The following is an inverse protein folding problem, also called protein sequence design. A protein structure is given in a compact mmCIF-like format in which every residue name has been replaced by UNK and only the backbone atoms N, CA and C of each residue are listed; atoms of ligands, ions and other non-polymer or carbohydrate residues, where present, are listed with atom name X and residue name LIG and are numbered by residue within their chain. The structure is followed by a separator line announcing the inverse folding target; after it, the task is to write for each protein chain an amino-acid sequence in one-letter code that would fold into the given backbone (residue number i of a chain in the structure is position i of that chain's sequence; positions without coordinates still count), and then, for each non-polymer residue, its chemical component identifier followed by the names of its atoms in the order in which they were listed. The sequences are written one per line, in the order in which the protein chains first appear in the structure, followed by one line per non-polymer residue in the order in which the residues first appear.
data_IF_340753619567
#
_entry.id   IF_340753619567
#
_cell.length_a   1.000
_cell.length_b   1.000
_cell.length_c   1.000
_cell.angle_alpha   90.00
_cell.angle_beta   90.00
_cell.angle_gamma   90.00
#
_symmetry.space_group_name_H-M   'P 1'
#
loop_
_entity.id
_entity.type
_entity.pdbx_description
1 polymer ?
#
# COMPACT_ATOMS: atom_id res chain seq x y z
N UNK A 1 13.49 45.21 -65.30
CA UNK A 1 14.40 45.06 -64.75
C UNK A 1 13.69 44.40 -63.53
N UNK A 2 14.48 42.96 -63.02
CA UNK A 2 14.39 41.70 -61.63
C UNK A 2 14.12 42.90 -60.76
N UNK A 3 12.87 42.18 -59.72
CA UNK A 3 12.92 40.96 -58.99
C UNK A 3 13.11 41.83 -57.36
N UNK A 4 12.66 41.28 -56.32
CA UNK A 4 12.24 40.21 -55.87
C UNK A 4 11.03 40.37 -54.57
N UNK A 5 9.90 39.32 -53.99
CA UNK A 5 9.86 39.05 -52.60
C UNK A 5 10.41 39.22 -51.62
N UNK A 6 9.72 39.82 -50.61
CA UNK A 6 9.96 39.40 -48.95
C UNK A 6 8.76 38.98 -48.40
N UNK A 7 8.23 38.54 -47.67
CA UNK A 7 7.08 37.87 -46.46
C UNK A 7 7.39 38.47 -45.50
N UNK A 8 6.85 39.00 -44.55
CA UNK A 8 6.74 39.72 -43.55
C UNK A 8 5.65 39.24 -42.48
N UNK A 9 5.23 37.96 -41.80
CA UNK A 9 4.43 37.84 -40.73
C UNK A 9 4.88 38.56 -39.32
N UNK A 10 3.96 39.21 -39.25
CA UNK A 10 3.96 40.54 -37.58
C UNK A 10 3.63 39.92 -36.50
N UNK A 11 4.02 39.24 -36.23
CA UNK A 11 4.06 38.91 -34.53
C UNK A 11 4.19 40.19 -33.84
N UNK A 12 3.30 40.74 -32.79
CA UNK A 12 3.75 41.44 -31.80
C UNK A 12 4.44 41.83 -30.83
N UNK A 13 5.98 42.56 -31.22
CA UNK A 13 6.83 42.84 -30.37
C UNK A 13 6.50 43.58 -29.36
N UNK A 14 6.46 43.14 -28.45
CA UNK A 14 6.13 44.01 -27.09
C UNK A 14 7.81 44.91 -26.73
N UNK A 15 7.80 46.01 -27.11
CA UNK A 15 8.95 46.90 -26.79
C UNK A 15 8.67 47.97 -25.84
N UNK A 16 8.98 46.94 -23.97
CA UNK A 16 8.65 47.44 -23.09
C UNK A 16 10.14 48.71 -22.88
N UNK A 17 9.99 50.26 -22.99
CA UNK A 17 11.03 50.56 -22.34
C UNK A 17 10.00 51.99 -21.58
N UNK A 18 10.82 51.68 -20.02
CA UNK A 18 10.17 52.54 -18.40
C UNK A 18 10.51 53.75 -19.26
N UNK A 19 9.81 54.93 -18.79
CA UNK A 19 10.23 55.97 -18.15
C UNK A 19 8.50 56.82 -17.89
N UNK A 20 8.32 57.13 -16.70
CA UNK A 20 6.82 57.02 -16.13
C UNK A 20 6.04 58.24 -16.77
N UNK A 21 4.64 58.63 -17.37
CA UNK A 21 3.85 59.59 -17.23
C UNK A 21 2.51 58.51 -17.69
N UNK A 22 1.27 59.42 -16.86
CA UNK A 22 0.40 59.32 -16.31
C UNK A 22 -0.66 57.95 -17.51
N UNK A 23 -1.38 56.95 -16.83
CA UNK A 23 -2.41 55.84 -17.05
C UNK A 23 -3.60 56.85 -18.16
N UNK A 24 -3.50 57.89 -18.69
CA UNK A 24 -4.73 58.74 -18.94
C UNK A 24 -4.84 58.87 -20.17
N UNK A 25 -3.46 58.18 -20.95
CA UNK A 25 -3.89 58.15 -22.50
C UNK A 25 -3.04 56.77 -23.60
N UNK A 26 -3.76 55.43 -22.85
CA UNK A 26 -4.08 54.85 -24.20
C UNK A 26 -5.70 55.15 -24.91
N UNK A 27 -5.22 55.81 -25.84
CA UNK A 27 -6.64 55.95 -26.64
C UNK A 27 -6.33 54.41 -27.67
N UNK A 28 -7.39 54.20 -27.04
CA UNK A 28 -7.85 52.86 -28.23
C UNK A 28 -8.08 53.67 -29.41
N UNK A 29 -7.58 53.64 -30.38
CA UNK A 29 -8.10 54.32 -31.45
C UNK A 29 -9.39 53.11 -32.13
N UNK A 30 -10.48 53.65 -31.78
CA UNK A 30 -11.67 53.19 -32.04
C UNK A 30 -11.78 53.63 -33.75
N UNK A 31 -10.96 53.01 -34.19
CA UNK A 31 -11.49 52.99 -36.04
C UNK A 31 -13.23 53.03 -36.17
N UNK A 32 -13.31 54.17 -36.17
CA UNK A 32 -14.84 54.47 -36.59
C UNK A 32 -15.45 53.58 -37.86
N UNK A 33 -16.10 52.87 -37.66
CA UNK A 33 -16.95 52.26 -38.67
C UNK A 33 -17.79 53.13 -39.81
N UNK A 34 -17.05 53.16 -40.53
CA UNK A 34 -17.38 54.19 -42.03
C UNK A 34 -18.41 53.09 -42.34
N UNK A 35 -20.01 54.20 -42.09
CA UNK A 35 -20.89 53.67 -42.65
C UNK A 35 -21.12 53.00 -44.45
N UNK A 36 -20.12 53.30 -44.67
CA UNK A 36 -20.12 52.30 -46.38
C UNK A 36 -19.45 51.10 -46.26
N UNK A 37 -19.60 50.20 -45.59
CA UNK A 37 -18.88 48.82 -45.48
C UNK A 37 -20.33 47.76 -44.56
N UNK A 38 -21.37 47.73 -45.10
CA UNK A 38 -22.46 47.18 -44.49
C UNK A 38 -22.31 45.97 -44.16
N UNK A 39 -21.45 44.82 -44.71
CA UNK A 39 -20.84 43.50 -44.67
C UNK A 39 -20.35 43.06 -43.65
N UNK A 40 -19.61 43.94 -42.79
CA UNK A 40 -18.91 44.20 -41.44
C UNK A 40 -19.44 43.73 -40.13
N UNK A 41 -20.58 44.67 -40.24
CA UNK A 41 -21.77 44.65 -38.96
C UNK A 41 -22.63 43.43 -38.86
N UNK A 42 -22.91 42.93 -40.19
CA UNK A 42 -23.09 41.46 -40.08
C UNK A 42 -22.46 40.34 -39.89
N UNK A 43 -21.10 40.03 -40.14
CA UNK A 43 -20.48 39.10 -40.31
C UNK A 43 -19.77 39.30 -38.51
N UNK A 44 -19.56 40.47 -38.23
CA UNK A 44 -19.27 40.29 -36.57
C UNK A 44 -20.25 40.31 -35.39
N UNK A 45 -21.56 40.59 -36.40
CA UNK A 45 -22.68 39.85 -35.39
C UNK A 45 -22.76 38.78 -35.20
N UNK A 46 -22.63 37.78 -36.19
CA UNK A 46 -22.80 36.44 -36.80
C UNK A 46 -21.34 35.77 -36.03
N UNK A 47 -20.50 36.11 -35.85
CA UNK A 47 -19.15 35.86 -35.26
C UNK A 47 -19.44 36.02 -33.44
N UNK A 48 -20.22 37.13 -33.28
CA UNK A 48 -20.28 36.80 -30.93
C UNK A 48 -21.58 36.32 -31.18
N UNK A 49 -22.48 35.77 -31.75
CA UNK A 49 -23.63 34.81 -31.41
C UNK A 49 -22.96 33.44 -31.78
N UNK A 50 -22.36 32.77 -32.79
CA UNK A 50 -21.39 31.35 -32.47
C UNK A 50 -20.31 31.46 -31.35
N UNK A 51 -19.83 32.75 -31.32
CA UNK A 51 -19.16 32.35 -30.21
C UNK A 51 -19.57 32.30 -28.51
N UNK A 52 -20.69 33.05 -28.16
CA UNK A 52 -21.72 32.96 -27.30
C UNK A 52 -22.05 31.34 -27.22
N UNK A 53 -22.88 31.26 -28.44
CA UNK A 53 -23.12 29.39 -28.66
C UNK A 53 -22.06 28.35 -27.75
N UNK A 54 -20.97 28.45 -28.22
CA UNK A 54 -19.92 28.01 -28.18
C UNK A 54 -19.09 27.88 -26.64
N UNK A 55 -19.14 29.20 -25.92
CA UNK A 55 -18.75 29.30 -24.74
C UNK A 55 -19.68 29.14 -23.88
N UNK A 56 -20.89 29.15 -24.25
CA UNK A 56 -22.49 28.46 -23.48
C UNK A 56 -22.21 26.94 -23.78
N UNK A 57 -22.13 26.30 -24.87
CA UNK A 57 -21.83 24.75 -24.71
C UNK A 57 -20.56 23.97 -24.19
N UNK A 58 -19.55 24.83 -24.11
CA UNK A 58 -18.18 24.94 -23.21
C UNK A 58 -18.85 25.01 -21.95
N UNK A 59 -19.50 25.43 -21.34
CA UNK A 59 -19.92 25.94 -19.75
C UNK A 59 -20.99 24.73 -19.46
N UNK A 60 -21.74 24.49 -20.88
CA UNK A 60 -22.75 23.48 -20.16
C UNK A 60 -22.21 21.73 -20.00
N UNK A 61 -20.93 21.77 -21.25
CA UNK A 61 -20.02 20.68 -20.88
C UNK A 61 -19.48 20.42 -19.28
N UNK A 62 -19.00 21.76 -19.35
CA UNK A 62 -18.26 21.70 -18.25
C UNK A 62 -18.81 21.29 -16.80
N UNK A 63 -20.17 21.79 -16.66
CA UNK A 63 -21.28 21.65 -15.83
C UNK A 63 -21.82 20.23 -15.93
N UNK A 64 -21.41 19.35 -16.45
CA UNK A 64 -21.85 18.04 -16.56
C UNK A 64 -20.61 16.97 -15.93
N UNK A 65 -19.70 17.44 -15.90
CA UNK A 65 -18.28 16.86 -15.42
C UNK A 65 -18.81 17.09 -13.86
N UNK A 66 -19.36 18.05 -13.51
CA UNK A 66 -19.56 18.30 -11.49
C UNK A 66 -20.55 17.41 -11.28
N UNK A 67 -20.25 15.66 -11.13
CA UNK A 67 -21.13 15.43 -10.49
C UNK A 67 -20.33 13.96 -9.35
N UNK A 68 -18.92 14.50 -8.70
CA UNK A 68 -18.50 13.67 -7.68
C UNK A 68 -19.38 14.24 -6.18
N UNK A 69 -20.18 13.21 -6.34
CA UNK A 69 -20.47 12.64 -4.95
C UNK A 69 -20.16 12.03 -4.64
N UNK A 70 -18.99 12.25 -3.79
CA UNK A 70 -18.12 12.05 -2.37
C UNK A 70 -19.42 11.58 -1.73
N UNK A 71 -19.23 10.34 -1.45
CA UNK A 71 -20.18 9.71 -0.31
C UNK A 71 -19.44 9.89 1.19
N UNK A 72 -20.09 10.94 1.92
CA UNK A 72 -19.76 11.70 3.14
C UNK A 72 -18.87 10.59 3.92
N UNK A 73 -18.07 10.71 4.53
CA UNK A 73 -17.61 9.60 5.85
C UNK A 73 -18.40 8.89 6.94
N UNK A 74 -19.06 9.83 7.52
CA UNK A 74 -20.00 10.07 8.34
C UNK A 74 -21.14 9.09 7.81
N UNK A 75 -21.83 9.59 6.65
CA UNK A 75 -22.90 8.44 6.43
C UNK A 75 -22.27 7.06 5.76
N UNK A 76 -21.20 7.16 5.19
CA UNK A 76 -20.30 5.63 4.96
C UNK A 76 -20.63 4.84 6.60
N UNK A 77 -20.23 5.62 7.58
CA UNK A 77 -19.97 4.87 8.85
C UNK A 77 -21.50 4.68 9.19
N UNK A 78 -22.58 5.49 9.48
CA UNK A 78 -23.73 5.19 10.07
C UNK A 78 -24.35 3.80 8.61
N UNK A 79 -24.06 3.85 7.58
CA UNK A 79 -24.39 3.02 6.84
C UNK A 79 -23.80 1.49 7.03
N UNK A 80 -22.24 1.46 7.46
CA UNK A 80 -21.75 0.41 7.87
C UNK A 80 -22.64 -0.42 9.15
N UNK A 81 -23.35 0.70 10.27
CA UNK A 81 -23.17 0.36 11.44
C UNK A 81 -24.56 -0.52 11.26
N UNK A 82 -25.34 0.47 10.23
CA UNK A 82 -26.73 -0.34 9.68
C UNK A 82 -26.85 -1.33 9.15
N UNK A 83 -26.04 -2.24 8.52
CA UNK A 83 -25.53 -3.16 7.92
C UNK A 83 -25.25 -4.24 9.16
N UNK A 84 -24.41 -3.60 9.54
CA UNK A 84 -23.82 -3.91 10.62
C UNK A 84 -25.05 -5.18 11.31
N UNK A 85 -25.60 -3.78 12.25
CA UNK A 85 -27.07 -4.51 12.67
C UNK A 85 -28.07 -5.37 12.00
N UNK A 86 -28.29 -5.41 11.48
CA UNK A 86 -28.76 -6.49 10.18
C UNK A 86 -28.66 -7.63 10.29
N UNK A 87 -27.34 -7.57 10.58
CA UNK A 87 -26.40 -9.48 10.64
C UNK A 87 -25.99 -9.22 8.73
N UNK A 88 -25.70 -8.13 8.19
CA UNK A 88 -25.16 -8.05 7.02
C UNK A 88 -23.74 -7.43 6.93
N UNK A 89 -22.77 -8.44 7.44
CA UNK A 89 -21.39 -8.37 7.56
C UNK A 89 -20.72 -7.94 6.51
N UNK A 90 -20.77 -8.70 5.77
CA UNK A 90 -20.21 -8.25 4.48
C UNK A 90 -20.28 -6.94 3.68
N UNK A 91 -21.67 -6.51 3.65
CA UNK A 91 -21.74 -4.83 3.03
C UNK A 91 -21.40 -4.36 4.46
N UNK A 92 -21.07 -4.52 5.58
CA UNK A 92 -20.84 -3.43 6.76
C UNK A 92 -18.93 -3.15 6.32
N UNK A 93 -18.21 -3.96 6.06
CA UNK A 93 -17.54 -4.73 6.09
C UNK A 93 -17.09 -3.71 4.57
N UNK A 94 -17.56 -3.54 3.46
CA UNK A 94 -17.69 -2.63 2.57
C UNK A 94 -17.34 -1.32 2.92
N UNK A 95 -18.59 -0.73 3.29
CA UNK A 95 -19.30 0.71 4.07
C UNK A 95 -17.49 1.41 4.96
N UNK A 96 -17.13 0.37 5.67
CA UNK A 96 -16.42 0.79 6.62
C UNK A 96 -14.92 1.16 5.89
N UNK A 97 -14.58 -0.32 4.87
CA UNK A 97 -13.45 -0.34 3.72
C UNK A 97 -13.49 1.44 3.20
N UNK A 98 -14.22 1.30 2.33
CA UNK A 98 -14.49 2.60 1.68
C UNK A 98 -13.90 3.71 2.74
N UNK A 99 -14.40 3.82 3.93
CA UNK A 99 -13.51 4.88 4.71
C UNK A 99 -11.95 4.98 4.97
N UNK A 100 -11.50 3.55 5.08
CA UNK A 100 -10.10 3.50 5.64
C UNK A 100 -9.43 3.51 3.96
N UNK A 101 -10.20 3.39 2.67
CA UNK A 101 -9.83 3.32 1.50
C UNK A 101 -9.65 5.25 1.26
N UNK A 102 -10.50 6.03 1.59
CA UNK A 102 -10.39 7.59 1.91
C UNK A 102 -8.75 8.24 2.36
N UNK A 103 -8.25 7.57 2.81
CA UNK A 103 -6.97 7.95 3.66
C UNK A 103 -7.33 8.06 5.40
N UNK A 104 -8.98 8.13 5.80
CA UNK A 104 -8.93 8.32 7.15
C UNK A 104 -8.65 6.55 8.43
N UNK A 105 -7.63 7.59 8.86
CA UNK A 105 -7.06 6.35 10.09
C UNK A 105 -7.86 6.70 11.14
N UNK A 106 -8.72 5.67 11.76
CA UNK A 106 -9.64 6.19 12.51
C UNK A 106 -9.63 4.97 13.94
N UNK A 107 -9.71 4.40 14.93
CA UNK A 107 -9.28 3.76 16.16
C UNK A 107 -10.80 2.70 16.12
N UNK A 108 -11.82 3.71 15.81
CA UNK A 108 -13.15 3.26 15.65
C UNK A 108 -13.87 2.33 14.50
N UNK A 109 -13.02 2.79 13.23
CA UNK A 109 -13.71 2.38 12.23
C UNK A 109 -12.72 1.16 12.00
N UNK A 110 -11.54 0.88 12.19
CA UNK A 110 -11.08 -0.06 12.60
C UNK A 110 -11.38 -0.85 13.54
N UNK A 111 -12.10 -0.63 14.93
CA UNK A 111 -12.65 -1.61 15.67
C UNK A 111 -14.00 -2.43 15.10
N UNK A 112 -14.84 -1.40 14.34
CA UNK A 112 -16.17 -1.71 13.87
C UNK A 112 -15.70 -2.58 12.50
N UNK A 113 -14.86 -2.62 11.95
CA UNK A 113 -14.36 -3.35 10.79
C UNK A 113 -14.07 -5.01 11.24
N UNK A 114 -13.26 -4.87 12.57
CA UNK A 114 -12.94 -5.92 13.17
C UNK A 114 -14.00 -6.76 13.96
N UNK A 115 -15.05 -6.09 14.03
CA UNK A 115 -16.06 -6.96 14.49
C UNK A 115 -17.18 -7.27 13.27
N UNK A 116 -17.20 -6.31 12.63
CA UNK A 116 -17.75 -7.30 10.99
C UNK A 116 -16.90 -8.13 10.36
N UNK A 117 -15.46 -7.98 10.36
CA UNK A 117 -14.96 -9.28 9.81
C UNK A 117 -14.99 -10.48 11.23
N UNK A 118 -14.96 -10.72 12.44
CA UNK A 118 -15.23 -11.23 13.63
C UNK A 118 -16.76 -12.05 12.91
N UNK A 119 -17.73 -11.24 12.94
CA UNK A 119 -18.62 -11.94 13.15
C UNK A 119 -19.09 -12.55 11.43
N UNK A 120 -18.40 -12.48 10.44
CA UNK A 120 -18.24 -12.71 9.60
C UNK A 120 -17.61 -14.29 8.92
N UNK A 121 -17.06 -14.37 10.37
CA UNK A 121 -15.89 -15.61 10.45
C UNK A 121 -14.77 -15.44 9.86
N UNK A 122 -14.26 -13.98 9.31
CA UNK A 122 -12.95 -13.84 8.91
C UNK A 122 -11.91 -13.90 9.70
N UNK A 123 -11.82 -14.85 11.02
CA UNK A 123 -11.00 -14.08 11.87
C UNK A 123 -9.37 -13.49 12.23
N UNK A 124 -8.61 -13.74 11.16
CA UNK A 124 -7.17 -13.27 10.81
C UNK A 124 -7.50 -11.92 10.51
N UNK A 125 -8.63 -11.33 9.75
CA UNK A 125 -8.78 -9.84 9.06
C UNK A 125 -9.38 -9.11 10.55
N UNK A 126 -9.97 -9.92 11.10
CA UNK A 126 -10.62 -9.26 12.40
C UNK A 126 -9.68 -9.20 13.46
N UNK A 127 -8.32 -10.07 13.91
CA UNK A 127 -7.19 -9.52 14.51
C UNK A 127 -6.60 -8.60 13.49
N UNK A 128 -6.10 -8.43 12.38
CA UNK A 128 -5.84 -7.30 12.07
C UNK A 128 -6.26 -5.86 12.18
N UNK A 129 -7.62 -6.23 12.40
CA UNK A 129 -8.10 -4.83 12.45
C UNK A 129 -8.03 -4.63 13.52
N UNK A 130 -8.44 -5.02 14.45
CA UNK A 130 -8.46 -5.00 16.22
C UNK A 130 -7.10 -4.67 16.47
N UNK A 131 -5.76 -5.20 16.09
CA UNK A 131 -4.02 -4.46 16.08
C UNK A 131 -4.21 -3.03 15.62
N UNK A 132 -4.77 -2.82 14.38
CA UNK A 132 -4.73 -1.50 14.13
C UNK A 132 -5.53 -0.63 14.78
N UNK A 133 -6.49 -0.77 14.98
CA UNK A 133 -7.32 -0.31 16.19
C UNK A 133 -6.61 -0.06 17.68
N UNK A 134 -6.30 -0.80 18.08
CA UNK A 134 -5.26 -0.79 19.29
C UNK A 134 -3.98 0.04 19.27
N UNK A 135 -3.43 0.02 18.08
CA UNK A 135 -2.09 1.34 17.82
C UNK A 135 -2.86 2.72 17.63
N UNK A 136 -3.75 2.32 17.44
CA UNK A 136 -4.44 3.84 17.07
C UNK A 136 -4.78 4.64 18.65
N UNK A 137 -5.53 3.23 19.61
CA UNK A 137 -5.86 3.88 20.60
C UNK A 137 -5.44 2.53 21.65
N UNK A 138 -4.92 2.48 22.19
CA UNK A 138 -4.04 1.52 23.17
C UNK A 138 -4.59 1.42 24.71
N UNK A 139 -5.21 2.71 25.19
CA UNK A 139 -6.06 2.62 26.21
C UNK A 139 -7.38 2.29 26.19
N UNK A 140 -8.14 1.80 25.05
CA UNK A 140 -8.94 1.27 24.90
C UNK A 140 -9.27 0.01 25.71
N UNK A 141 -10.23 -0.75 26.34
CA UNK A 141 -10.72 -1.22 27.25
C UNK A 141 -11.36 -2.24 26.45
N UNK A 142 -11.80 -1.97 24.85
CA UNK A 142 -13.14 -2.50 24.54
C UNK A 142 -12.31 -2.73 23.21
N UNK A 143 -11.47 -2.42 22.36
CA UNK A 143 -10.67 -2.81 21.54
C UNK A 143 -9.57 -3.68 22.11
N UNK A 144 -9.12 -3.24 23.51
CA UNK A 144 -7.91 -4.53 23.99
C UNK A 144 -8.51 -5.85 24.13
N UNK A 145 -9.90 -5.71 24.68
CA UNK A 145 -10.64 -7.20 25.32
C UNK A 145 -10.94 -7.96 24.26
N UNK A 146 -11.64 -7.11 22.72
CA UNK A 146 -12.03 -7.66 21.94
C UNK A 146 -10.77 -8.09 20.68
N UNK A 147 -9.68 -8.04 20.96
CA UNK A 147 -8.71 -7.91 20.16
C UNK A 147 -8.02 -9.81 21.28
N UNK A 148 -7.82 -9.74 22.37
CA UNK A 148 -7.90 -10.75 23.39
C UNK A 148 -8.68 -11.89 22.65
N UNK A 149 -10.08 -11.46 22.52
CA UNK A 149 -11.03 -12.26 22.56
C UNK A 149 -10.60 -13.28 21.18
N UNK A 150 -10.67 -12.36 20.09
CA UNK A 150 -10.38 -13.28 18.83
C UNK A 150 -9.02 -13.75 18.75
N UNK A 151 -7.90 -13.24 19.72
CA UNK A 151 -6.78 -13.83 19.60
C UNK A 151 -6.67 -15.68 20.29
N UNK A 152 -7.82 -15.48 20.92
CA UNK A 152 -8.25 -17.07 21.66
C UNK A 152 -8.78 -18.14 20.54
N UNK A 153 -9.54 -17.62 19.37
CA UNK A 153 -9.56 -18.72 18.63
C UNK A 153 -8.61 -18.90 17.50
N UNK A 154 -7.83 -18.20 17.53
CA UNK A 154 -6.23 -18.10 16.49
C UNK A 154 -5.90 -18.77 17.67
N UNK A 155 -5.41 -18.55 19.15
CA UNK A 155 -4.78 -19.43 20.10
C UNK A 155 -5.08 -21.21 20.20
N UNK A 156 -6.60 -20.93 19.67
CA UNK A 156 -6.60 -22.68 19.35
C UNK A 156 -6.11 -22.96 18.10
N UNK A 157 -6.46 -22.50 17.41
CA UNK A 157 -5.61 -22.93 15.81
C UNK A 157 -3.97 -22.89 16.29
N UNK A 158 -3.54 -21.91 16.41
CA UNK A 158 -1.74 -22.08 16.96
C UNK A 158 -2.03 -23.71 17.77
N UNK A 159 -2.45 -23.98 17.31
CA UNK A 159 -1.89 -25.44 18.16
C UNK A 159 -0.38 -25.73 18.22
N UNK A 160 0.26 -25.76 18.88
CA UNK A 160 1.57 -25.85 19.19
C UNK A 160 2.06 -27.13 18.07
N UNK A 161 3.18 -26.77 17.13
CA UNK A 161 3.92 -27.43 16.75
C UNK A 161 3.89 -28.87 17.42
N UNK A 162 3.86 -30.65 16.55
CA UNK A 162 4.49 -31.98 17.51
C UNK A 162 5.33 -31.54 17.82
N UNK A 163 6.20 -30.74 17.26
CA UNK A 163 7.91 -30.47 18.12
C UNK A 163 7.84 -29.65 19.21
N UNK A 164 7.04 -28.23 19.26
CA UNK A 164 6.71 -27.77 20.26
C UNK A 164 5.96 -28.50 21.56
N UNK A 165 4.74 -29.32 20.84
CA UNK A 165 3.88 -29.76 22.34
C UNK A 165 5.23 -31.37 23.02
N UNK A 166 6.38 -31.82 21.76
CA UNK A 166 7.45 -32.48 22.15
C UNK A 166 8.53 -31.91 23.22
N UNK A 167 8.54 -30.59 23.12
CA UNK A 167 10.02 -30.12 23.71
C UNK A 167 9.22 -29.85 24.82
N UNK A 168 7.94 -28.71 25.17
CA UNK A 168 6.92 -28.46 26.01
C UNK A 168 7.02 -29.71 27.23
N UNK A 169 6.29 -31.37 26.50
CA UNK A 169 6.88 -32.07 27.47
C UNK A 169 8.07 -32.86 28.16
N UNK A 170 9.47 -32.28 27.64
CA UNK A 170 10.51 -33.07 27.71
C UNK A 170 10.79 -32.00 28.88
N UNK A 171 10.49 -30.35 28.59
CA UNK A 171 11.14 -29.49 29.20
C UNK A 171 10.15 -29.68 30.84
N UNK A 172 9.16 -30.17 30.69
CA UNK A 172 8.36 -30.54 31.74
C UNK A 172 8.55 -31.84 32.62
N UNK A 173 9.18 -32.67 31.77
CA UNK A 173 9.69 -34.28 32.31
C UNK A 173 11.32 -33.88 32.83
N UNK A 174 11.92 -32.91 32.33
CA UNK A 174 13.22 -32.80 33.10
C UNK A 174 13.51 -31.52 33.67
N UNK A 175 14.01 -31.47 34.62
CA UNK A 175 14.57 -29.79 35.30
C UNK A 175 15.83 -29.92 34.42
N UNK A 176 15.78 -28.30 34.24
CA UNK A 176 17.23 -27.39 33.63
C UNK A 176 18.39 -28.59 33.73
N UNK A 177 18.43 -28.58 35.08
CA UNK A 177 19.95 -29.17 35.67
C UNK A 177 19.80 -30.87 34.68
N UNK A 178 18.93 -31.00 34.74
CA UNK A 178 18.87 -32.96 34.82
C UNK A 178 18.97 -32.80 32.80
N UNK A 179 18.75 -31.77 32.23
CA UNK A 179 18.34 -31.87 30.49
C UNK A 179 20.14 -31.00 30.18
N UNK A 180 20.59 -30.08 31.23
CA UNK A 180 22.05 -30.25 31.22
C UNK A 180 22.54 -31.30 30.79
N UNK A 181 22.76 -32.05 32.07
CA UNK A 181 23.56 -33.64 32.27
C UNK A 181 23.70 -34.24 30.75
N UNK A 182 22.40 -34.68 30.25
CA UNK A 182 21.86 -35.36 29.33
C UNK A 182 22.56 -34.60 28.06
N UNK A 183 22.36 -33.47 27.86
CA UNK A 183 22.98 -33.05 26.73
C UNK A 183 24.65 -33.06 26.57
N UNK A 184 25.03 -33.03 28.16
CA UNK A 184 26.56 -32.97 27.98
C UNK A 184 26.92 -34.69 27.49
N UNK A 185 26.28 -35.38 27.62
CA UNK A 185 26.34 -36.64 27.87
C UNK A 185 26.14 -37.50 26.42
N UNK A 186 25.07 -36.36 25.95
CA UNK A 186 25.51 -36.94 24.16
C UNK A 186 26.41 -36.05 23.32
N UNK A 187 26.93 -34.88 24.10
CA UNK A 187 27.84 -34.52 23.07
C UNK A 187 29.25 -35.13 23.44
N UNK A 188 29.62 -35.56 24.79
CA UNK A 188 30.92 -36.36 25.13
C UNK A 188 30.58 -38.27 24.36
N UNK A 189 29.53 -37.94 23.97
CA UNK A 189 29.55 -39.66 23.43
C UNK A 189 29.76 -39.24 21.97
N UNK A 190 29.14 -38.44 21.52
CA UNK A 190 29.19 -37.48 19.99
C UNK A 190 30.92 -37.54 19.63
N UNK A 191 31.62 -36.67 20.27
CA UNK A 191 32.99 -36.42 20.74
C UNK A 191 34.14 -37.96 20.51
N UNK A 192 33.40 -38.30 21.43
CA UNK A 192 33.96 -40.11 21.53
C UNK A 192 34.22 -40.86 20.48
N UNK A 193 32.81 -40.86 19.74
CA UNK A 193 32.45 -41.97 18.64
C UNK A 193 33.33 -41.46 17.61
N UNK A 194 33.15 -39.63 17.34
CA UNK A 194 33.99 -39.03 16.43
C UNK A 194 35.63 -38.98 15.88
N UNK A 195 35.93 -39.24 17.52
CA UNK A 195 37.53 -39.15 17.80
C UNK A 195 38.41 -40.91 17.33
N UNK A 196 37.05 -41.65 17.54
CA UNK A 196 37.27 -43.27 17.46
C UNK A 196 37.45 -43.40 15.92
N UNK A 197 36.25 -43.09 15.24
CA UNK A 197 36.05 -43.05 13.57
C UNK A 197 37.04 -42.05 13.10
N UNK A 198 37.53 -41.01 13.71
CA UNK A 198 39.06 -40.66 12.95
C UNK A 198 40.01 -41.40 12.90
N UNK A 199 40.14 -41.74 14.41
CA UNK A 199 41.96 -42.23 14.58
C UNK A 199 41.32 -44.09 13.72
N UNK A 200 39.96 -44.36 13.77
CA UNK A 200 40.27 -46.41 13.36
C UNK A 200 40.74 -45.71 11.43
N UNK A 201 39.67 -45.00 10.75
CA UNK A 201 40.34 -44.44 9.56
C UNK A 201 41.44 -43.95 9.21
N UNK A 202 42.50 -43.47 10.30
CA UNK A 202 43.70 -43.43 9.65
C UNK A 202 44.46 -44.28 9.46
N UNK A 203 44.12 -45.27 10.73
CA UNK A 203 45.01 -46.67 10.88
C UNK A 203 44.77 -47.28 9.68
N UNK A 204 43.01 -47.48 9.27
CA UNK A 204 43.10 -48.08 7.91
C UNK A 204 43.87 -48.12 6.48
N UNK A 205 43.98 -46.50 6.95
CA UNK A 205 44.64 -45.85 5.56
C UNK A 205 46.52 -45.80 5.53
N UNK A 206 46.73 -45.88 6.94
CA UNK A 206 48.55 -46.30 7.45
C UNK A 206 48.76 -48.05 6.46
N UNK A 207 47.91 -48.70 6.75
CA UNK A 207 47.77 -50.31 6.39
C UNK A 207 47.88 -50.25 4.92
N UNK A 208 46.75 -49.88 4.69
CA UNK A 208 46.64 -49.46 3.38
C UNK A 208 47.63 -49.35 2.31
N UNK A 209 48.59 -48.18 2.83
CA UNK A 209 49.55 -47.54 2.13
C UNK A 209 50.75 -48.46 2.47
N UNK A 210 51.26 -49.22 3.25
CA UNK A 210 51.77 -49.88 3.55
C UNK A 210 51.49 -51.54 2.63
N UNK A 211 50.90 -52.27 2.62
CA UNK A 211 50.55 -53.14 1.77
C UNK A 211 50.07 -53.06 0.75
N UNK A 212 50.59 -51.80 -0.14
CA UNK A 212 49.69 -51.45 -1.58
C UNK A 212 51.78 -51.40 -1.98
N UNK A 213 52.59 -50.56 -1.08
CA UNK A 213 53.92 -50.49 -1.23
C UNK A 213 54.51 -51.85 -1.12
N UNK A 214 54.42 -52.61 -0.26
CA UNK A 214 54.82 -54.41 -0.61
C UNK A 214 54.62 -54.97 -1.93
N UNK A 215 53.55 -54.65 -2.39
CA UNK A 215 52.93 -55.06 -3.74
C UNK A 215 53.67 -54.34 -4.64
N UNK A 216 54.06 -52.87 -4.67
CA UNK A 216 54.77 -52.41 -6.15
C UNK A 216 56.07 -52.97 -5.89
N UNK A 217 56.81 -53.47 -4.83
CA UNK A 217 58.35 -54.01 -4.86
C UNK A 217 58.20 -55.04 -5.00
N UNK A 218 57.24 -55.89 -4.87
CA UNK A 218 56.93 -57.53 -5.79
C UNK A 218 56.84 -57.61 -6.85
N UNK A 219 56.36 -56.81 -7.63
CA UNK A 219 55.96 -56.27 -9.09
C UNK A 219 56.89 -55.33 -9.73
N UNK A 220 57.99 -55.29 -9.45
CA UNK A 220 59.11 -54.70 -9.98
C UNK A 220 60.76 -55.29 -10.01
#
# INVERSE_FOLDING_TARGET
MLGLYCSGRIYPTIVVTDLGLSLSKASFATTEIDGSQPWLATTIGATTDTMKKIIFLLLLLFLSTVTFAGEDIDSLFQQGNDFYKKGNYSQAIASYRKILDSGVKNAKVFYNLGNAYFKNNEIGRAVLSYKRAYRLSPKDSDIKFNLEYVLSFVSEEAKKTPIEKLLENLYNLLTLNELTIVIFLIYTALFISLSVYIFTRKRVLFWANITLGIILILSG
#
